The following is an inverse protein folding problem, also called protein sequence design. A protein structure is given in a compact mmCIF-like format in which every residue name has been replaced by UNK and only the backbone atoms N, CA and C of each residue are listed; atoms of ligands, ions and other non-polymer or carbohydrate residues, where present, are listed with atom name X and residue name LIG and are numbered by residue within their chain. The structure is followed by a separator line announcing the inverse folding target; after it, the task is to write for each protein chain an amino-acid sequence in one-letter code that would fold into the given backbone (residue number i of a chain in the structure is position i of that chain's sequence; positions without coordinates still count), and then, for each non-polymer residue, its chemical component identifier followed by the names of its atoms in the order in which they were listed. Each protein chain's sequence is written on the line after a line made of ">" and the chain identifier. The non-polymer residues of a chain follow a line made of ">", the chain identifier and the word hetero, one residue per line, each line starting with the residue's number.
data_IF_241331316409
#
_entry.id   IF_241331316409
#
_cell.length_a   1.000
_cell.length_b   1.000
_cell.length_c   1.000
_cell.angle_alpha   90.00
_cell.angle_beta   90.00
_cell.angle_gamma   90.00
#
_symmetry.space_group_name_H-M   'P 1'
#
loop_
_entity.id
_entity.type
_entity.pdbx_description
1 polymer ?
#
# COMPACT_ATOMS: atom_id res chain seq x y z
N UNK A 1 -25.54 7.47 -6.13
CA UNK A 1 -24.46 7.95 -5.68
C UNK A 1 -24.26 9.55 -6.56
N UNK A 2 -24.34 10.30 -6.56
CA UNK A 2 -24.53 11.91 -6.93
C UNK A 2 -23.04 12.02 -6.80
N UNK A 3 -22.59 12.86 -8.35
CA UNK A 3 -20.73 13.00 -8.84
C UNK A 3 -20.37 13.64 -6.89
N UNK A 4 -21.12 14.84 -6.57
CA UNK A 4 -20.89 15.79 -5.64
C UNK A 4 -20.65 14.58 -4.12
N UNK A 5 -21.32 13.36 -3.58
CA UNK A 5 -20.73 12.35 -2.99
C UNK A 5 -19.61 11.66 -3.21
N UNK A 6 -19.26 11.28 -4.23
CA UNK A 6 -18.11 10.90 -4.80
C UNK A 6 -16.97 11.78 -3.82
N UNK A 7 -16.94 13.42 -4.67
CA UNK A 7 -16.10 14.25 -4.54
C UNK A 7 -15.62 14.49 -3.02
N UNK A 8 -16.92 14.66 -2.24
CA UNK A 8 -16.79 14.90 -1.15
C UNK A 8 -16.22 13.93 0.05
N UNK A 9 -16.10 12.58 -0.52
CA UNK A 9 -15.45 11.14 -0.08
C UNK A 9 -13.85 11.24 -0.18
N UNK A 10 -13.63 11.93 -1.06
CA UNK A 10 -12.52 11.42 -2.04
C UNK A 10 -11.53 12.90 -0.77
N UNK A 11 -12.38 14.27 -1.27
CA UNK A 11 -11.54 15.56 -0.62
C UNK A 11 -11.47 14.78 0.79
N UNK A 12 -12.25 14.27 1.54
CA UNK A 12 -12.19 13.97 3.16
C UNK A 12 -11.42 12.93 3.48
N UNK A 13 -11.14 12.17 2.30
CA UNK A 13 -9.74 10.91 2.40
C UNK A 13 -8.62 11.44 2.13
N UNK A 14 -8.51 13.01 1.33
CA UNK A 14 -7.33 13.55 0.98
C UNK A 14 -6.75 14.38 2.01
N UNK A 15 -7.57 15.09 2.75
CA UNK A 15 -7.40 15.63 4.11
C UNK A 15 -6.68 14.87 5.29
N UNK A 16 -7.78 13.83 5.62
CA UNK A 16 -7.04 13.03 6.41
C UNK A 16 -5.77 12.23 6.24
N UNK A 17 -5.35 11.83 4.95
CA UNK A 17 -4.03 11.95 4.54
C UNK A 17 -3.58 12.74 4.67
N UNK A 18 -3.26 14.51 4.73
CA UNK A 18 -2.36 15.07 5.11
C UNK A 18 -2.67 15.31 6.23
N UNK A 19 -3.53 15.29 7.10
CA UNK A 19 -3.50 15.68 8.81
C UNK A 19 -2.64 14.45 9.35
N UNK A 20 -2.68 13.63 9.32
CA UNK A 20 -2.44 12.07 9.82
C UNK A 20 -1.03 11.67 8.64
N UNK A 21 0.39 12.09 9.32
CA UNK A 21 1.52 11.81 8.55
C UNK A 21 1.82 10.42 8.96
N UNK A 22 0.83 9.35 8.58
CA UNK A 22 1.39 7.85 9.13
C UNK A 22 2.51 7.34 8.13
N UNK A 23 3.70 8.04 7.74
CA UNK A 23 4.65 7.66 6.83
C UNK A 23 5.96 7.30 7.67
N UNK A 24 6.18 7.49 9.13
CA UNK A 24 7.39 7.36 9.39
C UNK A 24 7.95 5.67 9.76
N UNK A 25 7.02 4.59 9.46
CA UNK A 25 7.30 3.19 9.63
C UNK A 25 7.13 2.64 8.44
N UNK A 26 6.10 3.44 7.30
CA UNK A 26 6.54 2.60 5.71
C UNK A 26 7.51 3.44 4.89
N UNK A 27 8.16 4.47 5.13
CA UNK A 27 8.99 5.57 4.75
C UNK A 27 10.44 4.96 4.50
N UNK A 28 10.51 4.18 5.89
CA UNK A 28 11.64 3.48 5.90
C UNK A 28 11.79 2.30 5.31
N UNK A 29 13.11 1.81 4.93
CA UNK A 29 13.50 0.80 4.19
C UNK A 29 12.89 -0.61 4.86
N UNK A 30 12.26 -0.33 6.32
CA UNK A 30 11.97 -1.71 7.07
C UNK A 30 10.88 -2.94 6.95
N UNK A 31 10.19 -1.99 6.21
CA UNK A 31 8.90 -2.66 5.53
C UNK A 31 9.21 -3.63 4.13
N UNK A 32 9.92 -3.19 4.06
CA UNK A 32 10.55 -3.89 2.44
C UNK A 32 11.76 -5.24 3.17
N UNK A 33 12.69 -5.36 3.82
CA UNK A 33 12.98 -5.94 4.79
C UNK A 33 12.40 -7.15 5.62
N UNK A 34 11.30 -6.68 5.58
CA UNK A 34 10.34 -7.60 6.28
C UNK A 34 9.53 -8.48 5.14
N UNK A 35 9.37 -8.11 4.01
CA UNK A 35 8.61 -8.45 3.19
C UNK A 35 9.67 -9.52 2.66
N UNK A 36 11.05 -9.16 2.85
CA UNK A 36 12.09 -10.19 2.52
C UNK A 36 12.25 -11.25 3.41
N UNK A 37 12.48 -10.77 4.27
CA UNK A 37 12.27 -11.72 5.31
C UNK A 37 11.15 -13.23 5.29
N UNK A 38 9.93 -12.34 5.05
CA UNK A 38 8.97 -13.67 4.75
C UNK A 38 8.78 -13.85 3.44
N UNK A 39 9.35 -13.59 2.71
CA UNK A 39 9.77 -14.21 1.12
C UNK A 39 10.80 -15.39 1.61
N UNK A 40 11.83 -15.14 1.98
CA UNK A 40 12.72 -16.17 2.48
C UNK A 40 12.25 -17.12 3.32
N UNK A 41 11.42 -17.14 4.24
CA UNK A 41 10.89 -17.97 5.13
C UNK A 41 9.93 -18.68 4.36
N UNK A 42 9.13 -18.66 3.15
CA UNK A 42 8.02 -19.19 2.79
C UNK A 42 8.48 -19.83 1.83
N UNK A 43 9.37 -19.49 1.02
CA UNK A 43 10.25 -20.15 0.26
C UNK A 43 10.95 -21.31 0.95
N UNK A 44 11.47 -21.30 1.87
CA UNK A 44 12.24 -22.35 2.94
C UNK A 44 11.19 -23.27 3.18
N UNK A 45 10.02 -23.02 3.30
CA UNK A 45 9.11 -23.65 4.24
C UNK A 45 8.20 -24.66 2.63
N UNK A 46 7.89 -23.73 1.79
CA UNK A 46 7.45 -24.31 0.58
C UNK A 46 8.08 -25.52 -0.13
N UNK A 47 9.58 -25.18 0.07
CA UNK A 47 10.61 -26.17 -0.86
C UNK A 47 11.08 -27.22 0.75
N UNK A 48 10.98 -27.17 2.29
CA UNK A 48 10.94 -28.25 2.35
C UNK A 48 9.59 -29.30 2.89
N UNK A 49 8.46 -28.54 2.76
CA UNK A 49 7.03 -29.30 2.03
C UNK A 49 7.10 -29.77 0.89
N UNK A 50 7.61 -29.22 -0.10
CA UNK A 50 7.65 -29.66 -1.62
C UNK A 50 8.26 -30.90 -1.82
N UNK A 51 9.25 -31.62 -1.28
CA UNK A 51 9.61 -32.54 -1.43
C UNK A 51 8.71 -34.14 -1.90
N UNK A 52 7.59 -34.36 -1.03
CA UNK A 52 7.06 -35.42 -1.20
C UNK A 52 5.35 -35.26 -1.84
N UNK A 53 5.30 -34.35 -2.97
CA UNK A 53 4.18 -34.30 -3.32
C UNK A 53 4.17 -33.80 -4.92
N UNK A 54 3.58 -34.27 -5.81
CA UNK A 54 3.11 -34.48 -7.22
C UNK A 54 2.61 -33.07 -7.56
N UNK A 55 2.45 -32.22 -6.75
CA UNK A 55 1.78 -31.35 -6.82
C UNK A 55 2.44 -30.15 -6.61
N UNK A 56 3.84 -29.90 -6.18
CA UNK A 56 5.11 -29.35 -5.84
C UNK A 56 4.83 -28.00 -6.58
N UNK A 57 5.14 -28.26 -8.27
CA UNK A 57 5.86 -27.46 -8.90
C UNK A 57 4.58 -26.34 -9.47
N UNK A 58 3.27 -26.44 -9.29
CA UNK A 58 1.76 -25.85 -8.95
C UNK A 58 1.70 -25.03 -8.12
N UNK A 59 1.94 -25.75 -7.33
CA UNK A 59 1.98 -24.59 -5.25
C UNK A 59 3.36 -23.56 -5.19
N UNK A 60 4.37 -23.69 -5.91
CA UNK A 60 5.75 -23.22 -5.84
C UNK A 60 5.09 -22.17 -6.55
N UNK A 61 4.39 -22.24 -8.10
CA UNK A 61 4.42 -21.41 -9.28
C UNK A 61 2.76 -20.19 -8.35
N UNK A 62 1.97 -20.51 -7.68
CA UNK A 62 1.46 -20.07 -6.94
C UNK A 62 1.80 -19.62 -6.11
N UNK A 63 2.06 -20.29 -5.35
CA UNK A 63 2.73 -19.33 -3.70
C UNK A 63 3.50 -17.88 -4.30
N UNK A 64 4.69 -18.78 -5.13
CA UNK A 64 5.87 -17.40 -5.76
C UNK A 64 5.21 -16.38 -6.07
N UNK A 65 3.51 -16.69 -6.90
CA UNK A 65 3.34 -15.77 -7.48
C UNK A 65 2.77 -14.53 -6.72
N UNK A 66 1.79 -15.30 -5.73
CA UNK A 66 0.80 -14.60 -4.50
C UNK A 66 1.74 -13.20 -4.06
N UNK A 67 2.94 -14.32 -3.16
CA UNK A 67 3.87 -13.82 -2.68
C UNK A 67 4.57 -12.50 -3.58
N UNK A 68 4.71 -12.49 -4.62
CA UNK A 68 5.13 -12.08 -5.50
C UNK A 68 4.69 -10.38 -5.72
N UNK A 69 3.18 -10.47 -5.85
CA UNK A 69 2.62 -9.48 -5.89
C UNK A 69 2.04 -8.69 -4.46
N UNK A 70 2.06 -9.37 -3.62
CA UNK A 70 2.00 -8.87 -2.33
C UNK A 70 3.35 -8.16 -1.31
N UNK A 71 4.64 -8.74 -2.45
CA UNK A 71 5.48 -7.66 -1.92
C UNK A 71 5.75 -6.63 -2.69
N UNK A 72 5.09 -6.76 -3.91
CA UNK A 72 5.17 -5.55 -4.87
C UNK A 72 4.26 -4.47 -4.75
N UNK A 73 2.87 -4.95 -3.97
CA UNK A 73 2.17 -3.87 -3.64
C UNK A 73 2.75 -2.93 -2.22
N UNK A 74 3.54 -4.23 -1.19
CA UNK A 74 4.01 -3.43 -0.31
C UNK A 74 5.21 -2.08 -0.39
N UNK A 75 6.29 -2.58 -1.45
CA UNK A 75 6.87 -1.71 -1.88
C UNK A 75 6.33 -0.39 -2.52
N UNK A 76 5.26 -0.37 -3.06
CA UNK A 76 4.30 0.16 -4.51
C UNK A 76 3.72 1.36 -3.30
N UNK A 77 3.63 0.49 -2.28
CA UNK A 77 2.74 1.92 -0.90
C UNK A 77 3.93 2.28 -0.32
N UNK A 78 5.08 1.90 0.16
CA UNK A 78 6.42 2.51 0.77
C UNK A 78 6.71 3.76 -0.25
N UNK A 79 7.19 3.22 -1.44
CA UNK A 79 7.30 4.13 -2.67
C UNK A 79 6.49 5.22 -2.49
N UNK A 80 5.36 4.89 -2.58
CA UNK A 80 4.38 6.60 -2.70
C UNK A 80 4.09 6.94 -1.06
N UNK A 81 4.13 6.50 0.00
CA UNK A 81 4.79 7.17 1.10
C UNK A 81 5.60 7.80 1.34
N UNK A 82 6.57 7.68 0.69
CA UNK A 82 8.03 8.41 0.57
C UNK A 82 7.55 9.94 -0.39
N UNK A 83 7.45 9.50 -1.52
CA UNK A 83 6.56 10.22 -2.74
C UNK A 83 6.06 11.86 -2.11
N UNK A 84 4.51 10.96 -0.85
CA UNK A 84 3.74 11.83 -1.00
C UNK A 84 4.21 13.01 0.19
N UNK A 85 5.20 12.88 0.44
CA UNK A 85 5.81 13.84 1.37
C UNK A 85 5.89 15.39 0.24
N UNK A 86 6.45 14.86 -0.68
CA UNK A 86 6.94 15.95 -1.82
C UNK A 86 5.37 16.26 -2.59
N UNK A 87 4.81 15.53 -2.54
CA UNK A 87 3.40 15.69 -3.36
C UNK A 87 2.92 16.89 -2.30
N UNK A 88 2.43 16.57 -1.14
CA UNK A 88 2.00 17.39 -0.03
C UNK A 88 2.30 18.67 -0.20
N UNK A 89 3.57 19.31 -0.25
CA UNK A 89 4.11 20.54 -0.70
C UNK A 89 3.55 21.61 -1.02
N UNK A 90 2.84 20.48 -2.29
CA UNK A 90 2.06 21.41 -3.52
C UNK A 90 0.75 21.16 -3.77
N UNK A 91 0.02 20.58 -2.64
CA UNK A 91 -1.66 20.94 -2.51
C UNK A 91 -1.96 21.63 -1.49
N UNK A 92 -2.19 22.38 -2.01
CA UNK A 92 -3.08 23.48 -1.46
C UNK A 92 -4.50 23.06 -0.69
N UNK A 93 -3.65 22.69 0.87
CA UNK A 93 -4.85 22.85 1.90
C UNK A 93 -5.77 23.33 1.80
N UNK A 94 -5.97 24.85 1.81
CA UNK A 94 -7.05 25.73 2.05
C UNK A 94 -8.08 25.35 0.99
N UNK A 95 -7.32 25.78 -0.60
CA UNK A 95 -8.44 24.97 -1.60
C UNK A 95 -9.32 23.86 -1.48
N UNK A 96 -8.87 22.47 -0.80
CA UNK A 96 -9.25 21.55 -0.96
C UNK A 96 -10.49 21.82 0.74
N UNK A 97 -10.25 22.48 1.59
CA UNK A 97 -11.10 22.66 2.68
C UNK A 97 -12.00 23.35 1.90
N UNK A 98 -12.12 24.72 1.51
CA UNK A 98 -12.86 25.30 0.51
C UNK A 98 -14.03 24.63 0.28
N UNK A 99 -13.29 23.94 -0.91
CA UNK A 99 -14.26 22.78 -1.74
C UNK A 99 -15.04 21.84 -1.22
N UNK A 100 -14.38 21.08 0.07
CA UNK A 100 -15.06 20.63 1.24
C UNK A 100 -16.36 21.52 1.52
N UNK A 101 -16.59 22.66 1.88
CA UNK A 101 -17.09 23.40 2.80
C UNK A 101 -18.21 23.84 1.59
N UNK A 102 -17.97 24.02 0.81
CA UNK A 102 -18.62 24.64 -0.83
C UNK A 102 -19.69 23.27 -0.55
N UNK A 103 -19.09 21.71 -0.76
CA UNK A 103 -19.88 20.26 -0.73
C UNK A 103 -20.82 19.92 0.48
N UNK A 104 -20.87 20.83 1.03
CA UNK A 104 -21.14 20.70 2.90
C UNK A 104 -21.87 21.67 3.38
N UNK A 105 -22.83 22.81 2.79
CA UNK A 105 -23.37 23.51 2.36
C UNK A 105 -24.85 22.54 0.75
#
# INVERSE_FOLDING_TARGET
>A
MTPDDDERKALTRLLRQIERPNTSLLAGNWPVFGVWLLFAGAFMYLFQTGSGSPLHPLLLALGSTCLGVLGAWVVLRSVWARQWLHVREHVDVESVRARLAELGD
#
